data_IF_313516727544
#
_entry.id   IF_313516727544
#
_cell.length_a   1.000
_cell.length_b   1.000
_cell.length_c   1.000
_cell.angle_alpha   90.00
_cell.angle_beta   90.00
_cell.angle_gamma   90.00
#
_symmetry.space_group_name_H-M   'P 1'
#
loop_
_entity.id
_entity.type
_entity.pdbx_description
1 polymer ?
#
# COMPACT_ATOMS: atom_id res chain seq x y z
N UNK A 1 44.47 -22.04 -71.06
CA UNK A 1 43.18 -22.36 -69.80
C UNK A 1 43.59 -22.80 -68.58
N UNK A 2 43.92 -22.34 -67.82
CA UNK A 2 43.04 -21.22 -67.30
C UNK A 2 43.25 -20.72 -65.79
N UNK A 3 43.77 -19.57 -65.61
CA UNK A 3 43.68 -18.75 -64.29
C UNK A 3 43.91 -19.28 -62.86
N UNK A 4 45.28 -18.87 -62.26
CA UNK A 4 45.44 -18.76 -61.39
C UNK A 4 44.87 -17.75 -60.05
N UNK A 5 43.86 -18.22 -59.29
CA UNK A 5 43.19 -17.27 -58.53
C UNK A 5 44.27 -17.08 -57.15
N UNK A 6 43.87 -15.96 -56.34
CA UNK A 6 44.74 -15.72 -55.57
C UNK A 6 43.80 -15.94 -54.54
N UNK A 7 44.54 -15.53 -53.06
CA UNK A 7 43.98 -14.65 -51.94
C UNK A 7 42.76 -15.36 -51.16
N UNK A 8 42.76 -15.77 -49.83
CA UNK A 8 42.54 -15.23 -48.65
C UNK A 8 42.46 -15.86 -47.42
N UNK A 9 43.95 -15.17 -46.44
CA UNK A 9 44.42 -15.47 -45.32
C UNK A 9 43.01 -14.59 -44.32
N UNK A 10 42.10 -15.33 -43.88
CA UNK A 10 41.18 -15.16 -42.73
C UNK A 10 42.20 -14.91 -41.48
N UNK A 11 42.84 -14.04 -40.54
CA UNK A 11 43.21 -14.23 -39.58
C UNK A 11 42.02 -13.53 -38.31
N UNK A 12 41.39 -14.47 -37.80
CA UNK A 12 40.14 -13.90 -36.52
C UNK A 12 41.01 -13.78 -35.47
N UNK A 13 41.47 -13.04 -35.24
CA UNK A 13 42.15 -12.29 -33.61
C UNK A 13 40.24 -12.63 -32.83
N UNK A 14 40.32 -13.26 -32.59
CA UNK A 14 39.44 -13.69 -30.77
C UNK A 14 40.06 -12.64 -29.86
N UNK A 15 38.82 -11.27 -29.74
CA UNK A 15 38.75 -10.52 -28.74
C UNK A 15 38.17 -11.19 -27.58
N UNK A 16 38.77 -11.57 -26.72
CA UNK A 16 38.44 -12.67 -25.58
C UNK A 16 38.33 -10.93 -24.26
N UNK A 17 36.87 -10.72 -24.00
CA UNK A 17 36.63 -9.47 -23.08
C UNK A 17 36.28 -10.01 -21.79
N UNK A 18 36.98 -9.61 -21.41
CA UNK A 18 37.08 -10.28 -19.68
C UNK A 18 36.94 -9.12 -19.24
N UNK A 19 35.86 -9.44 -18.13
CA UNK A 19 35.39 -8.26 -17.06
C UNK A 19 34.93 -7.18 -17.59
N UNK A 20 33.84 -6.19 -17.36
CA UNK A 20 33.48 -6.43 -15.80
C UNK A 20 31.90 -6.14 -15.53
N UNK A 21 31.47 -7.21 -14.84
CA UNK A 21 29.97 -7.64 -14.54
C UNK A 21 30.03 -6.58 -13.38
N UNK A 22 29.16 -5.53 -13.81
CA UNK A 22 29.03 -4.17 -13.06
C UNK A 22 27.36 -4.82 -12.23
N UNK A 23 27.67 -5.60 -11.33
CA UNK A 23 26.35 -6.11 -10.33
C UNK A 23 26.19 -4.25 -9.81
N UNK A 24 25.25 -3.60 -10.62
CA UNK A 24 24.93 -2.78 -9.53
C UNK A 24 24.12 -3.42 -8.44
N UNK A 25 24.64 -3.12 -7.10
CA UNK A 25 23.84 -3.56 -5.87
C UNK A 25 23.06 -2.73 -5.67
N UNK A 26 21.78 -3.31 -5.96
CA UNK A 26 20.61 -2.40 -6.06
C UNK A 26 20.39 -1.58 -5.02
N UNK A 27 20.39 -0.53 -4.27
CA UNK A 27 20.27 0.02 -2.94
C UNK A 27 18.95 -0.02 -2.39
N UNK A 28 18.25 -1.37 -2.54
CA UNK A 28 17.04 -1.68 -1.96
C UNK A 28 16.54 -1.34 -0.80
N UNK A 29 16.09 -0.25 -0.09
CA UNK A 29 15.92 -0.13 0.89
C UNK A 29 15.24 -1.37 1.74
N UNK A 30 15.89 -1.54 3.03
CA UNK A 30 15.46 -2.89 3.81
C UNK A 30 14.08 -3.33 3.79
N UNK A 31 13.48 -4.46 3.59
CA UNK A 31 12.11 -4.75 4.02
C UNK A 31 11.95 -5.40 4.83
N UNK A 32 10.66 -5.13 5.68
CA UNK A 32 10.14 -5.78 6.53
C UNK A 32 9.72 -7.27 6.40
N UNK A 33 10.34 -8.16 6.80
CA UNK A 33 9.19 -10.08 6.49
C UNK A 33 7.78 -9.93 6.68
N UNK A 34 7.44 -10.33 5.45
CA UNK A 34 5.87 -10.75 5.94
C UNK A 34 5.26 -11.45 7.67
N UNK A 35 6.48 -12.65 7.58
CA UNK A 35 6.36 -12.82 8.85
C UNK A 35 6.98 -12.66 10.33
N UNK A 36 7.43 -11.66 10.23
CA UNK A 36 8.26 -10.83 11.46
C UNK A 36 7.34 -10.82 12.28
N UNK A 37 7.95 -10.96 13.70
CA UNK A 37 6.99 -11.28 15.03
C UNK A 37 6.88 -10.34 16.36
N UNK A 38 8.31 -9.31 15.66
CA UNK A 38 8.67 -8.19 16.55
C UNK A 38 9.21 -8.70 17.73
N UNK A 39 9.95 -10.01 17.70
CA UNK A 39 10.54 -10.52 18.88
C UNK A 39 12.34 -9.75 18.92
N UNK A 40 12.80 -9.93 19.73
CA UNK A 40 14.18 -9.23 20.28
C UNK A 40 15.48 -9.57 19.78
N UNK A 41 15.60 -10.97 19.07
CA UNK A 41 16.50 -11.37 17.88
C UNK A 41 16.12 -11.01 16.45
N UNK A 42 15.08 -10.81 15.87
CA UNK A 42 14.48 -10.68 14.84
C UNK A 42 14.85 -8.50 14.71
N UNK A 43 14.15 -8.18 15.85
CA UNK A 43 14.13 -6.57 15.94
C UNK A 43 15.73 -6.53 15.77
N UNK A 44 16.89 -7.06 16.25
CA UNK A 44 18.09 -6.68 16.26
C UNK A 44 18.26 -6.92 14.95
N UNK A 45 18.46 -8.33 14.20
CA UNK A 45 18.80 -8.21 13.00
C UNK A 45 18.43 -7.60 12.17
N UNK A 46 16.59 -7.14 11.84
CA UNK A 46 16.68 -5.94 11.06
C UNK A 46 17.28 -4.22 11.45
N UNK A 47 17.52 -4.40 12.00
CA UNK A 47 17.91 -3.11 12.55
C UNK A 47 19.97 -3.30 12.57
N UNK A 48 20.12 -4.33 12.40
CA UNK A 48 21.30 -4.30 11.81
C UNK A 48 21.85 -4.19 10.66
N UNK A 49 20.93 -4.60 9.71
CA UNK A 49 20.31 -4.24 8.07
C UNK A 49 20.37 -2.73 7.94
N UNK A 50 19.25 -2.05 8.78
CA UNK A 50 18.66 -0.80 8.88
C UNK A 50 20.15 0.08 8.47
N UNK A 51 21.09 -0.24 9.71
CA UNK A 51 22.50 0.82 10.22
C UNK A 51 23.28 1.09 9.24
N UNK A 52 23.53 -0.64 8.27
CA UNK A 52 24.39 -0.55 6.82
C UNK A 52 24.24 0.26 5.97
N UNK A 53 22.46 1.19 5.68
CA UNK A 53 22.18 1.73 4.76
C UNK A 53 22.77 3.30 5.33
N UNK A 54 22.71 3.26 6.68
CA UNK A 54 23.22 4.58 7.43
C UNK A 54 24.60 5.26 7.78
N UNK A 55 25.06 3.57 7.74
CA UNK A 55 27.21 4.10 7.60
C UNK A 55 27.48 4.26 6.55
N UNK A 56 26.70 4.25 5.26
CA UNK A 56 27.51 4.20 4.03
C UNK A 56 26.84 5.77 3.56
N UNK A 57 25.37 6.61 4.07
CA UNK A 57 25.32 7.90 4.05
C UNK A 57 26.35 9.12 3.92
N UNK A 58 27.72 9.29 4.59
CA UNK A 58 28.86 10.30 4.68
C UNK A 58 29.27 9.30 3.18
N UNK A 59 29.84 8.79 2.60
CA UNK A 59 30.01 8.63 1.22
C UNK A 59 29.58 8.61 0.02
N UNK A 60 28.05 8.45 0.53
CA UNK A 60 27.23 8.34 -0.64
C UNK A 60 26.97 10.10 -0.55
N UNK A 61 27.06 10.57 0.38
CA UNK A 61 26.81 12.57 0.69
C UNK A 61 27.66 12.88 -0.58
N UNK A 62 29.01 12.44 0.13
CA UNK A 62 30.36 13.07 -0.90
C UNK A 62 29.63 12.91 -2.26
N UNK A 63 29.41 11.48 -2.99
CA UNK A 63 29.37 11.30 -4.68
C UNK A 63 28.11 11.79 -5.37
N UNK A 64 27.12 11.43 -4.49
CA UNK A 64 25.59 12.27 -4.40
C UNK A 64 24.70 12.33 -3.94
N UNK A 65 24.78 13.88 -3.01
CA UNK A 65 23.98 14.43 -2.00
C UNK A 65 22.42 13.86 -2.22
N UNK A 66 21.76 14.38 -3.66
CA UNK A 66 20.14 13.70 -3.66
C UNK A 66 19.91 12.25 -3.41
N UNK A 67 20.99 11.50 -3.85
CA UNK A 67 21.03 10.09 -3.62
C UNK A 67 20.87 9.41 -2.04
N UNK A 68 21.89 10.09 -1.72
CA UNK A 68 22.09 9.66 -0.14
C UNK A 68 21.03 10.34 1.13
N UNK A 69 20.21 11.66 0.42
CA UNK A 69 19.18 12.07 1.39
C UNK A 69 18.03 11.16 0.77
N UNK A 70 17.40 10.87 -0.27
CA UNK A 70 16.66 10.18 -0.71
C UNK A 70 16.48 8.84 0.23
N UNK A 71 18.11 8.40 0.23
CA UNK A 71 18.22 6.92 1.18
C UNK A 71 17.58 7.33 2.27
N UNK A 72 18.53 8.26 3.11
CA UNK A 72 17.97 8.67 4.22
C UNK A 72 16.76 8.66 4.84
N UNK A 73 15.30 9.41 3.84
CA UNK A 73 14.17 9.37 4.00
C UNK A 73 13.66 7.98 3.67
N UNK A 74 13.88 7.16 3.03
CA UNK A 74 13.25 5.88 2.60
C UNK A 74 13.87 5.24 3.77
N UNK A 75 14.75 5.00 4.43
CA UNK A 75 15.57 4.20 5.48
C UNK A 75 14.54 4.66 6.87
N UNK A 76 14.33 5.96 7.09
CA UNK A 76 13.33 6.80 7.92
C UNK A 76 12.06 6.26 7.50
N UNK A 77 11.55 6.05 6.70
CA UNK A 77 10.14 5.55 6.60
C UNK A 77 10.23 4.00 7.16
N UNK A 78 10.91 3.23 6.59
CA UNK A 78 11.45 1.49 6.91
C UNK A 78 11.21 1.72 8.69
N UNK A 79 11.75 2.49 9.30
CA UNK A 79 11.92 2.23 10.93
C UNK A 79 10.24 3.11 11.45
N UNK A 80 9.68 3.94 10.70
CA UNK A 80 8.48 4.11 10.94
C UNK A 80 7.70 2.76 10.86
N UNK A 81 7.49 2.19 9.77
CA UNK A 81 6.41 0.89 9.29
C UNK A 81 6.88 0.04 10.11
N UNK A 82 8.15 -0.33 10.56
CA UNK A 82 8.45 -0.99 11.72
C UNK A 82 8.04 -1.09 12.77
N UNK A 83 7.79 0.08 13.37
CA UNK A 83 7.13 0.61 14.54
C UNK A 83 5.84 0.42 14.52
N UNK A 84 5.34 0.72 13.73
CA UNK A 84 3.53 0.47 13.32
C UNK A 84 3.49 -0.88 13.52
N UNK A 85 3.90 -1.82 12.45
CA UNK A 85 4.56 -3.40 12.50
C UNK A 85 4.32 -4.06 13.92
N UNK A 86 5.22 -3.70 14.50
CA UNK A 86 5.28 -3.61 15.88
C UNK A 86 4.32 -3.18 17.13
N UNK A 87 2.70 -2.60 16.42
CA UNK A 87 2.11 -2.17 17.38
C UNK A 87 1.91 -0.60 17.90
N UNK A 88 3.30 0.17 17.81
CA UNK A 88 3.45 1.23 18.39
C UNK A 88 2.71 2.10 16.95
N UNK A 89 1.42 2.97 18.15
CA UNK A 89 1.35 4.08 17.57
C UNK A 89 2.01 5.78 18.33
N UNK A 90 2.52 6.44 16.83
CA UNK A 90 3.21 7.71 17.69
C UNK A 90 2.09 8.66 17.65
N UNK A 91 1.97 9.35 18.11
CA UNK A 91 0.69 10.62 18.69
C UNK A 91 0.27 11.36 17.79
N UNK A 92 1.19 11.35 16.60
CA UNK A 92 -0.11 12.04 15.67
C UNK A 92 -0.65 10.67 14.31
N UNK A 93 -0.11 9.42 14.76
CA UNK A 93 -0.74 8.33 14.10
C UNK A 93 -1.50 9.01 13.58
N UNK A 94 -3.07 9.22 13.31
CA UNK A 94 -4.41 9.73 12.92
C UNK A 94 -4.59 10.30 11.74
N UNK A 95 -3.19 11.03 11.66
CA UNK A 95 -3.22 12.26 10.56
C UNK A 95 -2.08 11.22 9.26
N UNK A 96 -1.33 10.06 9.98
CA UNK A 96 -0.11 9.79 8.76
C UNK A 96 -0.91 8.78 7.96
N UNK A 97 -0.45 8.26 6.52
CA UNK A 97 -1.34 7.54 5.16
C UNK A 97 -1.32 6.41 6.06
N UNK A 98 -2.30 6.26 5.65
CA UNK A 98 -2.71 4.29 6.51
C UNK A 98 -2.18 3.02 6.32
N UNK A 99 -1.76 3.14 4.74
CA UNK A 99 -0.74 2.24 4.02
C UNK A 99 -1.95 1.12 3.53
N UNK A 100 -1.43 -0.26 3.46
CA UNK A 100 -2.24 -1.17 3.08
C UNK A 100 -2.36 -2.47 4.11
N UNK A 101 -1.68 -2.28 5.40
CA UNK A 101 -1.40 -3.30 5.82
C UNK A 101 -2.59 -3.10 6.78
N UNK A 102 -3.96 -4.13 6.47
CA UNK A 102 -4.99 -4.36 7.15
C UNK A 102 -5.15 -4.34 8.33
N UNK A 103 -3.87 -4.97 8.97
CA UNK A 103 -3.89 -5.32 10.55
C UNK A 103 -3.27 -4.07 11.16
N UNK A 104 -2.09 -3.22 10.44
CA UNK A 104 -1.92 -1.98 11.60
C UNK A 104 -3.11 -0.81 11.46
N UNK A 105 -4.18 -1.21 10.39
CA UNK A 105 -5.11 -0.01 10.18
C UNK A 105 -6.40 -0.54 10.94
N UNK A 106 -6.88 -1.68 11.58
CA UNK A 106 -7.63 -2.09 12.53
C UNK A 106 -6.89 -2.16 14.00
N UNK A 107 -5.58 -2.04 14.40
CA UNK A 107 -4.76 -1.86 15.39
C UNK A 107 -5.17 -0.49 15.46
N UNK A 108 -4.89 0.18 14.90
CA UNK A 108 -4.76 2.24 14.73
C UNK A 108 -6.48 2.50 14.94
N UNK A 109 -7.41 2.03 14.34
CA UNK A 109 -8.68 1.93 14.64
C UNK A 109 -9.44 2.00 15.76
N UNK A 110 -8.32 1.10 16.91
CA UNK A 110 -9.46 0.66 18.31
C UNK A 110 -8.80 1.73 18.97
N UNK A 111 -7.71 2.91 18.63
CA UNK A 111 -7.60 4.14 19.59
C UNK A 111 -7.92 5.38 18.44
N UNK A 112 -8.92 5.36 18.03
CA UNK A 112 -9.21 6.32 17.27
C UNK A 112 -10.96 6.31 17.32
N UNK A 113 -11.48 7.18 16.84
CA UNK A 113 -13.51 7.46 17.10
C UNK A 113 -13.45 8.80 15.68
N UNK A 114 -14.21 7.28 14.55
CA UNK A 114 -14.47 8.11 13.36
C UNK A 114 -15.87 9.45 13.55
N UNK A 115 -15.91 9.85 13.05
CA UNK A 115 -16.89 11.29 12.58
C UNK A 115 -17.25 10.83 11.18
N UNK A 116 -18.55 10.34 11.36
CA UNK A 116 -19.41 9.83 9.79
C UNK A 116 -19.63 11.34 9.27
N UNK A 117 -19.70 12.84 9.50
CA UNK A 117 -19.87 13.51 8.80
C UNK A 117 -18.88 14.02 7.78
N UNK A 118 -17.44 14.19 8.55
CA UNK A 118 -16.32 14.05 7.68
C UNK A 118 -16.04 13.06 6.96
N UNK A 119 -16.12 11.80 6.89
CA UNK A 119 -16.44 10.61 6.35
C UNK A 119 -17.35 10.83 5.11
N UNK A 120 -18.71 11.24 5.25
CA UNK A 120 -19.20 11.89 4.14
C UNK A 120 -18.97 12.92 3.28
N UNK A 121 -18.30 13.71 3.79
CA UNK A 121 -17.31 14.89 3.10
C UNK A 121 -16.39 14.20 2.36
N UNK A 122 -15.70 13.78 2.69
CA UNK A 122 -14.63 13.02 2.25
C UNK A 122 -14.89 11.99 0.91
N UNK A 123 -15.99 11.15 1.13
CA UNK A 123 -16.38 10.12 0.24
C UNK A 123 -17.59 11.13 -1.04
N UNK A 124 -17.76 12.04 -0.63
CA UNK A 124 -18.16 12.67 -1.75
C UNK A 124 -17.58 14.33 -2.26
N UNK A 125 -16.31 13.94 -2.31
CA UNK A 125 -15.75 14.72 -2.76
C UNK A 125 -16.08 16.18 -2.46
N UNK A 126 -16.13 16.74 -1.07
CA UNK A 126 -16.28 18.18 -0.39
C UNK A 126 -15.01 18.29 0.32
N UNK A 127 -14.09 17.68 0.84
CA UNK A 127 -13.03 17.89 1.66
C UNK A 127 -11.96 17.18 1.25
N UNK A 128 -10.45 17.69 0.95
CA UNK A 128 -9.85 17.21 0.78
C UNK A 128 -9.09 15.51 2.16
N UNK A 129 -8.96 14.63 1.73
CA UNK A 129 -8.50 13.68 2.63
C UNK A 129 -7.25 14.41 3.42
N UNK A 130 -6.69 13.94 4.80
CA UNK A 130 -5.68 14.21 5.64
C UNK A 130 -4.76 14.07 5.20
N UNK A 131 -4.03 13.70 3.86
CA UNK A 131 -3.14 13.84 2.74
C UNK A 131 -3.22 14.66 1.71
N UNK A 132 -4.69 15.68 1.80
CA UNK A 132 -4.58 16.77 0.60
C UNK A 132 -5.16 16.26 -0.54
N UNK A 133 -5.57 15.00 -0.74
CA UNK A 133 -5.70 14.59 -1.83
C UNK A 133 -7.92 14.59 -2.36
N UNK A 134 -8.36 14.90 -2.88
CA UNK A 134 -9.50 14.55 -3.09
C UNK A 134 -10.03 13.67 -3.76
N UNK A 135 -11.02 12.67 -2.61
CA UNK A 135 -11.22 11.67 -3.01
C UNK A 135 -12.82 11.41 -3.57
N UNK A 136 -12.86 10.68 -4.56
CA UNK A 136 -14.24 10.60 -5.36
C UNK A 136 -15.00 9.28 -5.36
N UNK A 137 -15.25 8.48 -3.94
CA UNK A 137 -15.96 7.45 -3.98
C UNK A 137 -17.56 7.85 -4.54
N UNK A 138 -17.82 8.10 -4.19
CA UNK A 138 -19.04 8.88 -4.32
C UNK A 138 -19.04 8.78 -6.07
N UNK A 139 -18.24 8.72 -7.08
CA UNK A 139 -17.86 8.82 -8.23
C UNK A 139 -18.40 7.34 -9.19
N UNK A 140 -17.90 6.70 -8.34
CA UNK A 140 -18.48 5.04 -8.84
C UNK A 140 -19.43 4.53 -8.12
N UNK A 141 -19.30 4.49 -6.75
CA UNK A 141 -20.53 4.22 -5.54
C UNK A 141 -21.63 4.85 -5.53
N UNK A 142 -22.26 5.73 -6.53
CA UNK A 142 -23.36 6.65 -6.57
C UNK A 142 -24.79 5.87 -6.84
N UNK A 143 -25.93 6.58 -6.85
CA UNK A 143 -26.85 6.40 -6.77
C UNK A 143 -27.62 5.27 -8.48
N UNK A 144 -27.80 4.15 -8.18
CA UNK A 144 -27.83 2.90 -9.24
C UNK A 144 -26.63 1.87 -9.66
N UNK A 145 -25.77 1.92 -9.14
CA UNK A 145 -25.02 1.01 -8.65
C UNK A 145 -24.12 0.37 -10.25
N UNK A 146 -23.94 1.57 -11.43
CA UNK A 146 -23.77 0.52 -12.05
C UNK A 146 -22.39 0.53 -12.66
N UNK A 147 -21.35 0.99 -12.12
CA UNK A 147 -20.23 0.16 -11.60
C UNK A 147 -19.63 0.51 -10.72
N UNK A 148 -20.28 0.02 -9.18
CA UNK A 148 -19.36 0.08 -7.98
C UNK A 148 -20.90 -0.69 -7.27
N UNK A 149 -20.61 -1.37 -6.22
CA UNK A 149 -21.69 -1.68 -5.42
C UNK A 149 -22.05 -0.06 -5.05
N UNK A 150 -23.58 -0.19 -4.42
CA UNK A 150 -23.92 1.25 -4.34
C UNK A 150 -23.74 1.79 -2.87
N UNK A 151 -23.65 3.08 -2.42
CA UNK A 151 -23.59 4.02 -1.18
C UNK A 151 -24.31 3.14 0.30
N UNK A 152 -25.68 3.32 -0.82
CA UNK A 152 -26.68 2.96 0.16
C UNK A 152 -27.12 1.48 0.30
N UNK A 153 -27.44 1.21 1.74
CA UNK A 153 -27.39 -0.17 2.51
C UNK A 153 -26.11 -0.70 2.11
N UNK A 154 -24.95 -0.36 2.33
CA UNK A 154 -23.80 -0.80 2.10
C UNK A 154 -23.34 -1.58 3.90
N UNK A 155 -24.26 -1.07 4.73
CA UNK A 155 -24.25 -1.67 6.00
C UNK A 155 -25.04 -3.08 5.95
N UNK A 156 -26.21 -2.69 5.54
CA UNK A 156 -27.21 -3.57 5.36
C UNK A 156 -26.70 -4.81 4.30
N UNK A 157 -26.49 -4.86 3.03
CA UNK A 157 -25.69 -5.83 2.94
C UNK A 157 -24.56 -6.62 3.34
N UNK A 158 -23.76 -6.12 3.75
CA UNK A 158 -22.55 -6.17 5.08
C UNK A 158 -23.66 -7.19 6.20
N UNK A 159 -24.37 -6.91 6.83
CA UNK A 159 -25.08 -7.39 7.67
C UNK A 159 -26.14 -8.64 7.58
N UNK A 160 -26.31 -8.49 6.41
CA UNK A 160 -27.50 -9.63 5.49
C UNK A 160 -27.21 -10.28 4.64
N UNK A 161 -26.46 -10.07 4.17
CA UNK A 161 -25.28 -10.85 3.29
C UNK A 161 -24.17 -11.67 3.42
N UNK A 162 -22.85 -10.48 3.51
CA UNK A 162 -21.49 -10.61 2.82
C UNK A 162 -21.17 -11.49 4.46
N UNK A 163 -21.53 -10.54 5.61
CA UNK A 163 -21.20 -11.56 6.80
C UNK A 163 -21.39 -13.13 7.10
N UNK A 164 -22.76 -13.37 6.26
CA UNK A 164 -23.31 -14.68 5.93
C UNK A 164 -22.09 -16.17 5.51
N UNK A 165 -21.24 -15.14 4.23
CA UNK A 165 -20.65 -15.77 3.81
C UNK A 165 -19.53 -16.39 4.65
N UNK A 166 -18.64 -17.63 4.25
CA UNK A 166 -18.64 -18.43 4.80
C UNK A 166 -16.53 -18.02 4.79
N UNK A 167 -16.46 -16.97 3.92
CA UNK A 167 -14.97 -16.71 3.78
C UNK A 167 -14.71 -15.17 4.97
N UNK A 168 -16.51 -14.48 5.08
CA UNK A 168 -15.96 -14.13 6.00
C UNK A 168 -16.49 -14.30 7.79
N UNK A 169 -15.95 -15.45 7.88
CA UNK A 169 -16.26 -15.81 9.13
C UNK A 169 -15.73 -15.00 10.01
N UNK A 170 -15.80 -14.34 11.30
CA UNK A 170 -15.37 -13.55 12.29
C UNK A 170 -14.93 -12.22 11.48
N UNK A 171 -15.22 -11.86 10.28
CA UNK A 171 -15.25 -10.45 10.08
C UNK A 171 -15.80 -9.53 10.61
N UNK A 172 -15.66 -7.65 10.72
CA UNK A 172 -15.83 -6.94 11.54
C UNK A 172 -16.72 -6.56 9.97
N UNK A 173 -17.49 -5.50 10.39
CA UNK A 173 -17.35 -4.44 8.78
C UNK A 173 -16.42 -3.71 9.14
N UNK A 174 -15.91 -3.31 9.86
CA UNK A 174 -14.74 -2.46 9.23
C UNK A 174 -13.37 -2.61 9.28
N UNK A 175 -13.12 -4.24 9.48
CA UNK A 175 -12.18 -5.03 8.67
C UNK A 175 -12.41 -5.19 6.82
N UNK A 176 -13.84 -5.45 6.77
CA UNK A 176 -14.34 -5.60 5.78
C UNK A 176 -14.43 -4.33 4.35
N UNK A 177 -14.77 -3.39 5.28
CA UNK A 177 -14.63 -2.50 4.70
C UNK A 177 -12.52 -1.55 4.45
N UNK A 178 -12.41 -1.76 5.53
CA UNK A 178 -10.81 -1.90 5.64
C UNK A 178 -9.78 -2.36 4.37
N UNK A 179 -10.52 -3.54 4.39
CA UNK A 179 -9.95 -4.43 3.06
C UNK A 179 -9.98 -4.20 1.58
N UNK A 180 -11.87 -3.92 1.50
CA UNK A 180 -11.98 -3.20 0.30
C UNK A 180 -11.31 -1.92 -0.17
N UNK A 181 -11.06 -0.95 0.89
CA UNK A 181 -10.39 0.20 0.56
C UNK A 181 -8.75 0.01 0.02
N UNK A 182 -8.16 -0.50 0.67
CA UNK A 182 -6.58 -0.60 0.77
C UNK A 182 -6.09 -2.14 -0.45
N UNK A 183 -6.93 -2.74 -0.29
CA UNK A 183 -6.80 -4.07 -1.20
C UNK A 183 -8.21 -4.31 -1.85
N UNK A 184 -8.63 -3.68 -2.82
CA UNK A 184 -9.88 -3.53 -3.32
C UNK A 184 -10.40 -4.68 -4.52
N UNK A 185 -9.33 -5.45 -5.11
CA UNK A 185 -9.49 -6.90 -5.37
C UNK A 185 -9.20 -7.54 -4.88
N UNK A 186 -9.13 -7.73 -3.65
CA UNK A 186 -9.09 -8.98 -2.98
C UNK A 186 -10.37 -9.18 -2.96
N UNK A 187 -11.71 -8.84 -2.66
CA UNK A 187 -12.69 -9.72 -3.30
C UNK A 187 -13.73 -8.38 -3.75
N UNK A 188 -14.19 -9.06 -5.07
CA UNK A 188 -14.95 -8.40 -6.13
C UNK A 188 -16.79 -8.90 -5.62
N UNK A 189 -17.13 -8.00 -5.54
CA UNK A 189 -18.87 -8.26 -5.36
C UNK A 189 -19.39 -7.97 -6.86
N UNK A 190 -20.24 -9.65 -7.21
CA UNK A 190 -20.86 -9.93 -8.24
C UNK A 190 -21.74 -8.50 -8.78
N UNK A 191 -21.91 -8.29 -9.70
CA UNK A 191 -21.66 -8.38 -10.96
C UNK A 191 -20.39 -7.42 -11.27
N UNK A 192 -19.92 -6.94 -10.82
CA UNK A 192 -18.62 -6.27 -10.73
C UNK A 192 -17.31 -6.79 -11.14
N UNK A 193 -16.17 -5.82 -11.73
CA UNK A 193 -14.62 -6.19 -12.54
C UNK A 193 -14.01 -5.78 -11.56
N UNK A 194 -13.05 -6.82 -11.22
CA UNK A 194 -11.57 -5.96 -10.64
C UNK A 194 -10.85 -5.32 -11.13
N UNK A 195 -10.07 -4.63 -10.81
CA UNK A 195 -9.26 -3.15 -11.16
C UNK A 195 -9.73 -2.27 -11.42
N UNK A 196 -11.22 -2.26 -10.89
CA UNK A 196 -11.64 -1.04 -11.26
C UNK A 196 -11.85 0.41 -9.94
N UNK A 197 -11.80 -0.24 -8.88
CA UNK A 197 -11.76 0.49 -7.69
C UNK A 197 -10.47 1.07 -7.37
N UNK A 198 -9.66 2.07 -7.21
CA UNK A 198 -8.65 2.63 -7.49
C UNK A 198 -7.36 1.87 -6.06
N UNK A 199 -6.47 1.15 -6.50
CA UNK A 199 -5.63 0.29 -5.68
C UNK A 199 -4.80 1.52 -5.10
N UNK A 200 -4.79 2.86 -4.73
CA UNK A 200 -3.64 4.11 -4.03
C UNK A 200 -4.22 4.36 -3.07
N UNK A 201 -5.69 4.22 -2.52
CA UNK A 201 -6.02 4.78 -1.61
C UNK A 201 -5.48 4.66 -0.09
N UNK A 202 -4.56 3.78 0.12
CA UNK A 202 -4.14 3.45 1.55
C UNK A 202 -2.54 4.52 1.28
N UNK A 203 -2.19 5.29 0.23
CA UNK A 203 -1.40 6.46 0.20
C UNK A 203 -1.95 7.79 0.19
N UNK A 204 -3.38 7.86 0.08
CA UNK A 204 -3.98 9.14 0.10
C UNK A 204 -5.09 9.21 0.80
N UNK A 205 -5.18 8.26 1.77
CA UNK A 205 -5.97 8.28 3.24
C UNK A 205 -5.17 8.01 4.30
N UNK A 206 -5.37 8.99 5.29
CA UNK A 206 -4.56 8.86 6.96
C UNK A 206 -5.65 7.68 7.72
N UNK A 207 -5.23 7.42 8.77
CA UNK A 207 -5.81 6.30 9.78
C UNK A 207 -7.08 6.82 10.00
N UNK A 208 -7.16 8.37 10.20
CA UNK A 208 -8.47 8.93 10.49
C UNK A 208 -9.60 9.29 9.11
N UNK A 209 -9.18 9.30 7.94
CA UNK A 209 -10.20 9.41 7.08
C UNK A 209 -10.55 7.94 6.91
N UNK A 210 -9.95 6.92 6.77
CA UNK A 210 -10.15 5.53 7.04
C UNK A 210 -11.59 5.03 7.77
N UNK A 211 -11.51 5.91 9.34
CA UNK A 211 -12.16 5.88 10.63
C UNK A 211 -13.33 6.26 10.11
N UNK A 212 -13.38 7.46 9.37
CA UNK A 212 -14.42 8.62 9.53
C UNK A 212 -15.38 7.80 8.18
N UNK A 213 -14.27 7.36 7.18
CA UNK A 213 -15.33 6.49 5.94
C UNK A 213 -16.03 5.25 6.49
N UNK A 214 -15.49 4.57 7.16
CA UNK A 214 -16.15 3.68 7.93
C UNK A 214 -17.33 4.19 8.54
N UNK A 215 -17.02 5.13 9.72
CA UNK A 215 -18.56 5.50 10.13
C UNK A 215 -19.54 5.85 9.31
N UNK A 216 -19.40 6.40 8.50
CA UNK A 216 -20.18 7.13 7.19
C UNK A 216 -21.12 5.77 6.61
N UNK A 217 -20.34 5.30 6.09
CA UNK A 217 -20.56 3.56 5.37
C UNK A 217 -21.83 2.32 6.53
N UNK A 218 -21.10 2.70 7.71
CA UNK A 218 -21.82 1.93 8.67
C UNK A 218 -23.07 2.76 9.21
N UNK A 219 -23.42 4.14 8.65
CA UNK A 219 -24.46 5.03 8.76
C UNK A 219 -24.91 4.50 7.51
N UNK A 220 -24.76 3.70 6.64
CA UNK A 220 -25.68 3.41 5.30
C UNK A 220 -26.43 2.36 5.55
N UNK A 221 -27.79 2.46 6.01
CA UNK A 221 -28.56 0.91 6.68
C UNK A 221 -29.94 1.70 5.87
N UNK A 222 -30.06 0.49 5.29
CA UNK A 222 -31.89 0.48 4.68
C UNK A 222 -32.45 -0.49 4.58
N UNK A 223 -33.86 -0.67 5.05
CA UNK A 223 -34.53 -2.26 4.30
C UNK A 223 -34.07 -2.54 3.17
N UNK A 224 -33.47 -3.84 2.95
CA UNK A 224 -33.63 -4.77 1.61
C UNK A 224 -35.35 -4.45 1.25
N UNK A 225 -35.32 -3.86 0.00
CA UNK A 225 -36.98 -4.06 -0.58
C UNK A 225 -37.19 -5.73 -1.02
N UNK A 226 -38.40 -6.12 -0.55
CA UNK A 226 -38.39 -7.34 -0.91
C UNK A 226 -38.75 -8.22 -2.32
#
# INVERSE_FOLDING_TARGET
MTRHTKLWIGLFIGIIAIGVGVIMAQTQTPTIPDDFTCDMAELIFLQDDFQRFTDTFDALYQENPDEALAMLYDTGKAYQKLALTCGYLPPDFASLAAGKDVAIIMNALQNLKGDPVRGQSIYNTLEPSGTGDMIACAGCHGSHGANAPMTEGTWTRWDEIHRLEPQFAGYTFAQYIVESIVHPDAYVVEPFSPGIMPSHFGQTLTFQDIADIIMYLESQDQLLDE
#
